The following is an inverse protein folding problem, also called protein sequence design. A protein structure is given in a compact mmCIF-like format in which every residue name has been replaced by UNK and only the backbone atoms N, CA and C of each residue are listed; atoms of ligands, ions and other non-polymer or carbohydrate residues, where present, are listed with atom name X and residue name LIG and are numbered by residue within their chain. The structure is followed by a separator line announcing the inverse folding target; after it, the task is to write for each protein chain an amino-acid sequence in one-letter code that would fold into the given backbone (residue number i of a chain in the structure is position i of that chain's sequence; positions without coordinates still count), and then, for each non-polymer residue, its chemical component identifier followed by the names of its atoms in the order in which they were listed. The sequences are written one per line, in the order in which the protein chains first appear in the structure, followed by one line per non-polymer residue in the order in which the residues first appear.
data_IF_304639318713
#
_entry.id   IF_304639318713
#
_cell.length_a   1.000
_cell.length_b   1.000
_cell.length_c   1.000
_cell.angle_alpha   90.00
_cell.angle_beta   90.00
_cell.angle_gamma   90.00
#
_symmetry.space_group_name_H-M   'P 1'
#
loop_
_entity.id
_entity.type
_entity.pdbx_description
1 polymer ?
#
# COMPACT_ATOMS: atom_id res chain seq x y z
N UNK A 1 0.83 10.64 -8.34
CA UNK A 1 -0.07 9.99 -7.20
C UNK A 1 0.22 8.57 -6.49
N UNK A 2 -0.12 8.75 -5.35
CA UNK A 2 -0.05 7.76 -4.64
C UNK A 2 -1.65 6.87 -4.86
N UNK A 3 -1.17 5.30 -4.45
CA UNK A 3 -2.18 4.43 -4.76
C UNK A 3 -1.55 3.25 -3.37
N UNK A 4 -2.91 3.10 -2.49
CA UNK A 4 -2.28 2.10 -1.37
C UNK A 4 -3.28 1.11 -1.92
N UNK A 5 -2.81 -0.48 -2.39
CA UNK A 5 -3.87 -1.35 -2.10
C UNK A 5 -4.02 -1.97 -0.44
N UNK A 6 -4.80 -1.51 0.08
CA UNK A 6 -5.50 -2.05 0.94
C UNK A 6 -6.43 -3.14 0.76
N UNK A 7 -6.19 -4.03 1.96
CA UNK A 7 -7.68 -5.06 2.28
C UNK A 7 -8.66 -4.80 3.16
N UNK A 8 -8.99 -3.56 3.55
CA UNK A 8 -9.47 -3.38 4.49
C UNK A 8 -10.94 -2.67 4.05
N UNK A 9 -11.05 -2.62 2.42
CA UNK A 9 -12.56 -1.99 1.91
C UNK A 9 -12.44 -2.37 1.18
N UNK A 10 -13.62 -2.52 0.65
CA UNK A 10 -14.26 -2.99 -0.40
C UNK A 10 -13.70 -2.96 -1.91
N UNK A 11 -13.29 -1.29 -2.11
CA UNK A 11 -12.01 -1.09 -3.16
C UNK A 11 -10.50 -1.63 -2.95
N UNK A 12 -10.80 -2.16 -3.80
CA UNK A 12 -8.88 -2.74 -3.60
C UNK A 12 -7.74 -1.75 -3.66
N UNK A 13 -8.16 -0.40 -4.44
CA UNK A 13 -6.96 0.52 -3.74
C UNK A 13 -7.74 1.88 -3.72
N UNK A 14 -6.80 2.68 -2.62
CA UNK A 14 -7.25 4.03 -2.37
C UNK A 14 -6.05 5.02 -2.51
N UNK A 15 -7.08 5.64 -3.21
CA UNK A 15 -6.05 6.77 -3.94
C UNK A 15 -5.68 7.92 -2.74
N UNK A 16 -4.30 8.17 -2.30
CA UNK A 16 -3.51 9.11 -1.65
C UNK A 16 -2.92 10.21 -1.57
N UNK A 17 -3.42 11.39 -1.50
CA UNK A 17 -2.93 13.13 -1.70
C UNK A 17 -1.63 12.59 -1.34
N UNK A 18 -0.39 12.90 -1.73
CA UNK A 18 0.96 13.32 -1.29
C UNK A 18 1.07 13.92 0.09
N UNK A 19 0.68 14.77 0.59
CA UNK A 19 0.17 15.47 1.70
C UNK A 19 -0.31 14.73 3.15
N UNK A 20 -1.52 13.97 2.92
CA UNK A 20 -1.89 12.86 3.67
C UNK A 20 -0.79 11.40 4.21
N UNK A 21 0.51 11.59 3.23
CA UNK A 21 1.18 9.92 3.21
C UNK A 21 1.51 9.83 4.63
N UNK A 22 2.03 10.73 5.35
CA UNK A 22 2.59 10.45 6.46
C UNK A 22 1.19 9.55 7.63
N UNK A 23 0.29 10.77 7.83
CA UNK A 23 -0.47 10.21 8.16
C UNK A 23 -1.43 8.93 7.71
N UNK A 24 -1.45 8.36 6.86
CA UNK A 24 -2.03 7.44 6.55
C UNK A 24 -1.05 6.26 6.91
N UNK A 25 0.28 6.44 6.74
CA UNK A 25 1.14 5.40 6.96
C UNK A 25 1.42 4.80 8.28
N UNK A 26 0.97 5.90 9.14
CA UNK A 26 1.41 5.76 10.33
C UNK A 26 -0.21 4.89 11.14
N UNK A 27 -1.35 5.34 10.61
CA UNK A 27 -2.83 4.93 11.13
C UNK A 27 -2.86 3.26 10.37
N UNK A 28 -1.89 2.81 8.94
CA UNK A 28 -1.67 1.53 8.97
C UNK A 28 -0.89 0.45 9.80
N UNK A 29 0.33 1.42 10.41
CA UNK A 29 0.87 0.65 10.47
C UNK A 29 0.65 0.62 12.48
N UNK A 30 -0.22 1.28 13.09
CA UNK A 30 -1.07 1.25 14.10
C UNK A 30 -1.87 0.26 14.03
N UNK A 31 -2.26 0.05 12.83
CA UNK A 31 -3.80 -1.09 12.56
C UNK A 31 -3.29 -2.72 12.32
N UNK A 32 -2.09 -2.50 12.21
CA UNK A 32 -1.24 -3.88 11.99
C UNK A 32 -0.63 -4.03 10.67
N UNK A 33 -0.85 -3.48 9.52
CA UNK A 33 -0.07 -3.36 8.26
C UNK A 33 1.62 -2.98 8.45
N UNK A 34 2.09 -3.88 9.07
CA UNK A 34 3.46 -4.03 9.59
C UNK A 34 4.69 -4.30 8.53
N UNK A 35 4.32 -4.80 7.48
CA UNK A 35 4.72 -5.50 6.36
C UNK A 35 4.48 -4.58 5.22
N UNK A 36 5.66 -4.24 4.39
CA UNK A 36 5.52 -3.98 2.70
C UNK A 36 5.92 -4.60 1.90
N UNK A 37 4.63 -5.27 1.14
CA UNK A 37 5.39 -6.90 0.59
C UNK A 37 5.66 -6.24 -1.32
N UNK A 38 4.95 -5.20 -1.56
CA UNK A 38 5.76 -4.33 -2.30
C UNK A 38 5.22 -3.14 -3.19
N UNK A 39 6.41 -2.12 -3.61
CA UNK A 39 6.49 -0.99 -3.93
C UNK A 39 6.49 -1.14 -5.48
N UNK A 40 5.74 -0.97 -6.18
CA UNK A 40 5.76 -0.20 -7.64
C UNK A 40 5.41 1.14 -8.02
N UNK A 41 6.55 1.69 -9.40
CA UNK A 41 5.75 2.78 -9.66
C UNK A 41 5.61 2.49 -11.03
N UNK A 42 4.52 3.11 -11.85
CA UNK A 42 3.88 3.04 -13.02
C UNK A 42 3.75 4.18 -13.94
N UNK A 43 4.27 4.39 -15.04
CA UNK A 43 3.97 5.46 -16.14
C UNK A 43 1.99 5.69 -16.23
N UNK A 44 1.51 7.13 -15.64
CA UNK A 44 0.12 7.08 -15.93
C UNK A 44 -0.43 6.97 -17.64
N UNK A 45 1.01 7.46 -18.01
CA UNK A 45 1.14 8.48 -19.56
C UNK A 45 2.51 8.34 -19.98
N UNK A 46 2.36 8.05 -20.94
CA UNK A 46 3.76 8.36 -21.66
C UNK A 46 4.07 9.97 -21.93
N UNK A 47 5.23 10.14 -21.30
CA UNK A 47 6.12 11.25 -20.58
C UNK A 47 5.11 11.86 -19.54
N UNK A 48 4.20 11.71 -18.95
CA UNK A 48 3.64 12.02 -17.94
C UNK A 48 3.31 11.79 -16.58
N UNK A 49 2.72 11.72 -15.56
CA UNK A 49 2.90 11.67 -14.07
C UNK A 49 2.85 9.95 -13.73
N UNK A 50 4.06 10.06 -12.73
CA UNK A 50 4.52 8.78 -12.34
C UNK A 50 3.22 8.22 -10.86
N UNK A 51 2.97 7.42 -11.11
CA UNK A 51 1.79 6.76 -10.04
C UNK A 51 2.94 5.80 -8.88
N UNK A 52 3.17 5.89 -7.82
CA UNK A 52 3.32 4.72 -6.77
C UNK A 52 2.36 4.31 -6.20
N UNK A 53 2.62 2.78 -6.48
CA UNK A 53 1.87 1.99 -5.45
C UNK A 53 2.40 1.05 -4.64
N UNK A 54 1.62 1.28 -3.14
CA UNK A 54 2.09 0.58 -2.23
C UNK A 54 1.35 -0.63 -1.65
N UNK A 55 1.80 -1.84 -1.57
CA UNK A 55 1.17 -3.21 -1.27
C UNK A 55 1.09 -3.34 -0.03
N UNK A 56 0.55 -3.52 1.15
CA UNK A 56 0.61 -3.61 2.12
C UNK A 56 0.08 -5.07 3.09
N UNK A 57 0.38 -5.36 3.79
CA UNK A 57 0.20 -6.74 4.09
C UNK A 57 0.77 -6.85 5.87
N UNK A 58 -0.68 -7.25 6.55
CA UNK A 58 -0.86 -7.30 7.70
C UNK A 58 0.04 -8.67 7.87
N UNK A 59 1.18 -9.07 8.59
CA UNK A 59 1.75 -10.42 9.20
C UNK A 59 1.65 -10.04 11.00
N UNK A 60 1.20 -11.65 11.19
CA UNK A 60 0.84 -11.83 12.97
C UNK A 60 1.95 -12.88 13.09
N UNK A 61 2.73 -12.37 14.20
CA UNK A 61 3.22 -13.78 14.65
C UNK A 61 2.75 -15.28 15.39
N UNK A 62 3.07 -16.24 14.34
CA UNK A 62 2.33 -17.36 14.49
C UNK A 62 1.26 -17.67 13.27
N UNK A 63 1.44 -16.96 11.95
CA UNK A 63 0.83 -17.60 10.94
C UNK A 63 1.98 -17.57 10.29
N UNK A 64 2.42 -19.34 9.72
CA UNK A 64 3.38 -19.63 9.05
C UNK A 64 2.64 -19.07 7.40
N UNK A 65 3.85 -18.83 7.28
CA UNK A 65 4.39 -18.23 5.47
C UNK A 65 3.74 -16.79 5.50
N UNK A 66 4.72 -16.32 4.49
CA UNK A 66 4.55 -15.32 3.73
C UNK A 66 3.67 -15.96 2.42
N UNK A 67 2.38 -15.60 2.03
CA UNK A 67 1.02 -16.38 0.89
C UNK A 67 2.70 -16.14 -0.37
N UNK A 68 2.75 -17.84 -0.60
CA UNK A 68 4.13 -18.03 -1.80
C UNK A 68 3.29 -17.66 -3.29
N UNK A 69 4.18 -16.61 -3.59
CA UNK A 69 3.96 -16.49 -5.41
C UNK A 69 3.46 -17.34 -5.92
#
# INVERSE_FOLDING_TARGET
MTWLKCPLTEATYLQIKPEDWHSIVVNLYVYGYNYLSSKCAYDVAPGGLLATVYHLTRIEYGVDQPAKR
#
